data_IF_029822322873
#
_entry.id   IF_029822322873
#
_cell.length_a   1.000
_cell.length_b   1.000
_cell.length_c   1.000
_cell.angle_alpha   90.00
_cell.angle_beta   90.00
_cell.angle_gamma   90.00
#
_symmetry.space_group_name_H-M   'P 1'
#
loop_
_entity.id
_entity.type
_entity.pdbx_description
1 polymer ?
#
# COMPACT_ATOMS: atom_id res chain seq x y z
N UNK A 1 24.92 51.61 -56.50
CA UNK A 1 26.01 51.61 -54.76
C UNK A 1 24.58 50.32 -54.29
N UNK A 2 24.54 49.67 -54.25
CA UNK A 2 23.75 48.95 -53.56
C UNK A 2 24.35 48.42 -51.98
N UNK A 3 23.72 48.98 -51.20
CA UNK A 3 24.44 48.11 -49.80
C UNK A 3 23.25 47.01 -49.05
N UNK A 4 23.69 46.16 -48.99
CA UNK A 4 23.24 44.67 -48.65
C UNK A 4 23.15 44.83 -47.22
N UNK A 5 22.15 44.54 -46.24
CA UNK A 5 22.07 44.40 -45.11
C UNK A 5 22.56 42.84 -44.64
N UNK A 6 23.53 42.91 -43.34
CA UNK A 6 24.06 41.78 -42.54
C UNK A 6 22.70 41.36 -42.30
N UNK A 7 21.93 39.83 -42.03
CA UNK A 7 21.69 39.52 -41.39
C UNK A 7 22.28 38.44 -40.11
N UNK A 8 22.16 39.51 -38.98
CA UNK A 8 22.49 38.53 -37.43
C UNK A 8 21.58 37.55 -36.87
N UNK A 9 21.85 36.40 -38.08
CA UNK A 9 21.10 34.71 -37.00
C UNK A 9 21.88 34.53 -35.73
N UNK A 10 21.09 35.28 -34.89
CA UNK A 10 21.22 34.65 -33.33
C UNK A 10 20.84 32.84 -33.29
N UNK A 11 21.59 32.05 -33.09
CA UNK A 11 21.42 30.94 -32.78
C UNK A 11 21.06 30.38 -31.38
N UNK A 12 19.73 30.26 -30.99
CA UNK A 12 19.51 30.17 -29.45
C UNK A 12 19.80 28.81 -29.61
N UNK A 13 20.89 28.97 -28.75
CA UNK A 13 21.35 28.02 -27.82
C UNK A 13 20.53 27.06 -26.98
N UNK A 14 19.70 25.89 -26.69
CA UNK A 14 18.32 25.54 -26.22
C UNK A 14 19.68 24.33 -25.06
N UNK A 15 20.34 25.47 -24.00
CA UNK A 15 20.82 24.29 -22.99
C UNK A 15 19.71 23.52 -21.84
N UNK A 16 19.60 22.38 -22.82
CA UNK A 16 18.89 21.28 -21.64
C UNK A 16 19.84 20.97 -20.46
N UNK A 17 19.09 21.39 -19.46
CA UNK A 17 19.40 21.40 -18.28
C UNK A 17 18.63 19.76 -18.15
N UNK A 18 19.71 18.67 -18.55
CA UNK A 18 19.10 17.46 -17.80
C UNK A 18 19.42 17.67 -16.11
N UNK A 19 17.89 17.80 -15.27
CA UNK A 19 18.43 17.94 -14.11
C UNK A 19 19.00 16.03 -14.01
N UNK A 20 20.27 16.04 -13.58
CA UNK A 20 20.42 14.86 -12.67
C UNK A 20 19.98 14.57 -11.57
N UNK A 21 18.77 13.73 -11.53
CA UNK A 21 18.48 13.65 -10.12
C UNK A 21 19.40 12.94 -9.55
N UNK A 22 19.77 13.03 -8.08
CA UNK A 22 21.00 12.71 -7.44
C UNK A 22 20.18 11.43 -6.76
N UNK A 23 20.92 10.12 -7.48
CA UNK A 23 19.59 8.77 -7.54
C UNK A 23 20.22 8.12 -6.10
N UNK A 24 20.51 9.15 -5.04
CA UNK A 24 21.01 7.95 -3.83
C UNK A 24 20.21 7.78 -2.97
N UNK A 25 19.12 8.85 -2.37
CA UNK A 25 18.21 8.89 -1.37
C UNK A 25 17.02 8.69 -1.54
N UNK A 26 16.85 8.75 -2.55
CA UNK A 26 15.26 8.32 -3.14
C UNK A 26 14.74 7.09 -3.97
N UNK A 27 15.80 6.07 -4.07
CA UNK A 27 15.91 5.35 -5.18
C UNK A 27 14.45 4.25 -4.51
N UNK A 28 14.15 4.15 -3.31
CA UNK A 28 13.37 3.33 -2.39
C UNK A 28 11.91 4.56 -2.19
N UNK A 29 11.87 4.96 -2.29
CA UNK A 29 11.25 6.18 -1.79
C UNK A 29 9.69 6.40 -2.06
N UNK A 30 9.68 6.07 -3.21
CA UNK A 30 8.24 5.71 -4.39
C UNK A 30 8.06 4.57 -4.16
N UNK A 31 8.90 3.81 -4.02
CA UNK A 31 7.86 1.84 -3.26
C UNK A 31 7.54 1.96 -1.97
N UNK A 32 8.39 2.83 -0.95
CA UNK A 32 8.01 2.84 0.68
C UNK A 32 6.92 3.41 0.33
N UNK A 33 6.48 4.80 -0.30
CA UNK A 33 5.11 5.34 -0.05
C UNK A 33 3.90 4.66 -0.74
N UNK A 34 4.52 3.79 -2.22
CA UNK A 34 3.40 3.12 -2.29
C UNK A 34 2.90 1.83 -1.21
N UNK A 35 3.37 1.44 -0.95
CA UNK A 35 3.66 0.23 -0.13
C UNK A 35 2.60 0.89 1.51
N UNK A 36 3.13 1.52 1.57
CA UNK A 36 2.64 2.23 3.12
C UNK A 36 1.46 3.40 2.64
N UNK A 37 0.82 3.24 1.59
CA UNK A 37 -0.21 3.88 1.03
C UNK A 37 -1.40 2.66 1.14
N UNK A 38 -0.91 1.40 0.56
CA UNK A 38 -1.69 0.36 0.55
C UNK A 38 -1.68 0.04 2.02
N UNK A 39 -1.16 0.01 3.31
CA UNK A 39 -1.51 -0.56 4.40
C UNK A 39 -2.27 0.80 4.66
N UNK A 40 -2.13 1.96 4.51
CA UNK A 40 -2.70 2.66 5.16
C UNK A 40 -4.15 2.90 4.98
N UNK A 41 -4.52 2.70 3.74
CA UNK A 41 -5.76 2.28 3.24
C UNK A 41 -5.96 1.09 3.91
N UNK A 42 -5.97 -0.22 3.70
CA UNK A 42 -6.43 -1.27 4.56
C UNK A 42 -6.65 -0.63 6.10
N UNK A 43 -5.75 -0.43 6.61
CA UNK A 43 -5.78 -0.06 7.90
C UNK A 43 -7.09 0.63 8.33
N UNK A 44 -7.08 1.70 7.22
CA UNK A 44 -8.59 2.82 7.87
C UNK A 44 -9.67 2.18 7.72
N UNK A 45 -9.86 1.09 6.93
CA UNK A 45 -11.30 0.12 6.68
C UNK A 45 -11.06 -0.85 7.87
N UNK A 46 -9.90 -1.03 8.69
CA UNK A 46 -9.83 -2.51 9.81
C UNK A 46 -10.39 -1.54 11.06
N UNK A 47 -9.72 -0.14 11.14
CA UNK A 47 -10.06 0.66 12.33
C UNK A 47 -11.61 1.10 12.56
N UNK A 48 -11.73 1.41 11.30
CA UNK A 48 -13.45 1.90 11.45
C UNK A 48 -14.64 0.47 11.81
N UNK A 49 -14.30 -0.60 10.94
CA UNK A 49 -14.79 -1.80 11.34
C UNK A 49 -14.47 -2.59 12.76
N UNK A 50 -13.57 -2.50 13.38
CA UNK A 50 -12.78 -2.79 14.55
C UNK A 50 -13.67 -1.53 15.57
N UNK A 51 -13.76 -0.46 15.45
CA UNK A 51 -14.67 0.04 16.52
C UNK A 51 -16.20 -0.29 16.77
N UNK A 52 -16.60 -0.93 15.20
CA UNK A 52 -18.21 -1.25 15.41
C UNK A 52 -18.02 -3.03 16.25
N UNK A 53 -16.78 -3.94 15.73
CA UNK A 53 -16.95 -4.94 16.47
C UNK A 53 -16.50 -5.19 18.24
N UNK A 54 -16.27 -4.24 18.22
CA UNK A 54 -15.68 -3.39 19.85
C UNK A 54 -17.12 -2.72 20.47
N UNK A 55 -17.91 -3.01 19.61
CA UNK A 55 -19.17 -1.95 20.36
C UNK A 55 -19.48 -0.59 20.95
N UNK A 56 -17.96 -0.15 20.00
CA UNK A 56 -17.68 1.88 20.19
C UNK A 56 -18.62 2.23 19.13
N UNK A 57 -18.92 1.47 18.50
CA UNK A 57 -19.74 2.31 17.22
C UNK A 57 -20.76 1.17 16.73
N UNK A 58 -22.18 2.08 16.41
CA UNK A 58 -23.31 1.65 16.19
C UNK A 58 -22.71 0.68 14.79
N UNK A 59 -23.37 -0.46 14.78
CA UNK A 59 -23.81 -1.49 13.52
C UNK A 59 -24.60 -0.53 12.53
N UNK A 60 -23.94 -0.77 11.36
CA UNK A 60 -24.66 -0.62 10.34
C UNK A 60 -24.68 -1.39 9.17
N UNK A 61 -25.21 -2.40 8.47
CA UNK A 61 -24.99 -3.34 7.68
C UNK A 61 -23.98 -3.03 6.07
N UNK A 62 -25.04 -1.97 5.83
CA UNK A 62 -24.93 -1.12 4.45
C UNK A 62 -23.28 -0.63 5.03
N UNK A 63 -22.75 0.34 5.84
CA UNK A 63 -21.29 0.90 5.57
C UNK A 63 -20.46 -0.07 5.91
N UNK A 64 -20.60 -1.35 7.10
CA UNK A 64 -19.93 -2.55 7.19
C UNK A 64 -19.42 -2.98 6.07
N UNK A 65 -20.34 -3.69 5.33
CA UNK A 65 -19.89 -4.02 4.08
C UNK A 65 -19.21 -3.43 2.98
N UNK A 66 -19.51 -1.85 3.19
CA UNK A 66 -18.42 -1.46 1.93
C UNK A 66 -17.06 -1.60 2.03
N UNK A 67 -16.86 -0.82 3.79
CA UNK A 67 -15.67 -1.11 4.38
C UNK A 67 -15.11 -2.32 4.01
N UNK A 68 -15.69 -3.55 4.41
CA UNK A 68 -15.10 -5.25 4.25
C UNK A 68 -15.13 -5.29 2.63
N UNK A 69 -15.21 -4.56 1.72
CA UNK A 69 -15.31 -4.53 0.21
C UNK A 69 -13.87 -3.74 0.04
N UNK A 70 -14.19 -2.43 0.66
CA UNK A 70 -12.73 -1.72 0.45
C UNK A 70 -11.15 -2.31 0.70
N UNK A 71 -11.27 -2.94 2.09
CA UNK A 71 -10.63 -3.44 2.86
C UNK A 71 -10.08 -5.23 1.59
N UNK A 72 -11.01 -5.66 1.30
CA UNK A 72 -10.63 -6.68 0.65
C UNK A 72 -10.30 -6.23 -1.19
N UNK A 73 -10.60 -5.09 -1.60
CA UNK A 73 -9.86 -4.46 -2.74
C UNK A 73 -8.44 -3.96 -2.48
N UNK A 74 -8.38 -3.41 -1.19
CA UNK A 74 -7.16 -2.92 -0.79
C UNK A 74 -5.89 -4.26 -0.68
N UNK A 75 -6.25 -4.99 0.27
CA UNK A 75 -5.56 -6.26 -0.25
C UNK A 75 -5.11 -7.05 -1.36
N UNK A 76 -5.90 -6.85 -2.54
CA UNK A 76 -5.32 -7.50 -3.55
C UNK A 76 -4.68 -6.48 -4.52
N UNK A 77 -4.50 -5.22 -4.41
CA UNK A 77 -3.29 -4.67 -5.08
C UNK A 77 -2.18 -5.40 -5.00
N UNK A 78 -1.80 -5.20 -6.08
CA UNK A 78 -0.17 -5.85 -6.45
C UNK A 78 0.65 -5.00 -5.22
N UNK A 79 1.05 -5.47 -4.15
CA UNK A 79 1.85 -4.62 -3.81
C UNK A 79 3.35 -4.97 -3.72
N UNK A 80 3.70 -6.34 -4.20
CA UNK A 80 4.94 -6.64 -4.54
C UNK A 80 5.97 -5.44 -4.96
N UNK A 81 5.45 -5.12 -5.55
CA UNK A 81 6.63 -3.69 -6.57
C UNK A 81 7.28 -2.50 -5.18
N UNK A 82 6.02 -2.78 -4.60
CA UNK A 82 6.77 -1.53 -2.79
C UNK A 82 7.61 -2.12 -1.77
N UNK A 83 8.29 -3.65 -2.44
CA UNK A 83 9.31 -4.05 -1.88
C UNK A 83 9.93 -4.58 -2.21
N UNK A 84 11.16 -3.64 -3.25
CA UNK A 84 12.31 -4.20 -4.05
C UNK A 84 13.34 -4.61 -3.10
N UNK A 85 14.54 -5.56 -3.13
CA UNK A 85 15.14 -5.91 -2.60
C UNK A 85 15.75 -4.62 -1.49
N UNK A 86 16.17 -4.61 -0.78
CA UNK A 86 17.26 -3.77 0.62
C UNK A 86 16.20 -2.28 0.75
N UNK A 87 15.05 -2.10 0.16
CA UNK A 87 14.08 -1.11 0.61
C UNK A 87 13.28 -1.44 2.06
N UNK A 88 14.02 -1.80 2.90
CA UNK A 88 14.15 -1.84 4.59
C UNK A 88 15.03 -0.57 4.73
N UNK A 89 16.22 -0.14 4.28
CA UNK A 89 16.95 0.97 4.27
C UNK A 89 16.12 2.48 4.08
N UNK A 90 15.92 3.23 5.43
CA UNK A 90 15.03 4.73 4.96
C UNK A 90 13.91 4.96 6.08
N UNK A 91 14.22 6.38 6.48
CA UNK A 91 13.42 6.70 7.83
C UNK A 91 11.57 6.33 7.58
N UNK A 92 11.15 6.17 6.78
CA UNK A 92 9.56 5.92 6.46
C UNK A 92 9.46 4.54 6.65
N UNK A 93 10.32 3.42 6.90
CA UNK A 93 9.61 1.99 6.75
C UNK A 93 10.02 1.59 7.95
N UNK A 94 8.92 0.50 8.25
CA UNK A 94 9.51 -0.44 9.48
C UNK A 94 9.46 -1.69 9.01
N UNK A 95 9.77 -2.03 7.82
CA UNK A 95 9.89 -3.30 6.58
C UNK A 95 11.51 -3.80 7.08
N UNK A 96 11.53 -4.94 7.58
CA UNK A 96 12.52 -5.95 7.66
C UNK A 96 13.03 -6.79 6.94
N UNK A 97 14.57 -6.85 6.89
CA UNK A 97 15.52 -6.98 5.70
C UNK A 97 15.21 -8.68 5.91
N UNK A 98 14.39 -9.47 6.86
CA UNK A 98 13.69 -11.12 6.79
C UNK A 98 12.54 -10.77 5.78
N UNK A 99 12.24 -9.90 5.06
CA UNK A 99 11.29 -10.05 4.02
C UNK A 99 12.04 -10.84 2.84
N UNK A 100 13.32 -9.77 2.36
CA UNK A 100 13.42 -10.91 1.23
C UNK A 100 14.59 -12.54 1.64
N UNK A 101 14.82 -12.68 2.64
CA UNK A 101 15.74 -13.35 2.88
C UNK A 101 14.40 -15.01 3.23
N UNK A 102 13.62 -14.65 3.58
CA UNK A 102 12.09 -15.56 3.50
C UNK A 102 10.31 -15.37 2.83
N UNK A 103 10.89 -14.91 1.08
CA UNK A 103 10.44 -14.07 0.16
C UNK A 103 8.86 -14.83 0.10
N UNK A 104 8.95 -16.37 0.16
CA UNK A 104 8.17 -17.55 -0.13
C UNK A 104 7.26 -17.22 1.11
N UNK A 105 7.86 -17.50 2.24
CA UNK A 105 6.53 -17.00 3.49
C UNK A 105 6.28 -15.58 4.00
N UNK A 106 7.07 -14.43 3.66
CA UNK A 106 6.09 -12.98 2.89
C UNK A 106 5.25 -13.22 1.70
N UNK A 107 5.30 -13.53 0.75
CA UNK A 107 3.69 -13.90 -0.11
C UNK A 107 2.57 -15.19 0.77
N UNK A 108 3.19 -16.17 0.90
CA UNK A 108 2.42 -16.76 1.59
C UNK A 108 1.25 -16.12 2.94
N UNK A 109 2.11 -15.32 3.37
CA UNK A 109 1.36 -14.20 4.51
C UNK A 109 0.23 -13.38 3.35
N UNK A 110 1.09 -12.48 2.56
CA UNK A 110 -0.23 -11.54 1.92
C UNK A 110 -1.72 -12.64 1.08
N UNK A 111 -0.95 -14.07 0.63
CA UNK A 111 -2.07 -14.62 0.09
C UNK A 111 -3.05 -15.23 1.03
N UNK A 112 -2.67 -15.28 2.51
CA UNK A 112 -3.60 -15.43 3.91
C UNK A 112 -4.36 -13.98 3.74
N UNK A 113 -3.81 -13.21 3.88
CA UNK A 113 -4.20 -11.86 4.02
C UNK A 113 -5.75 -11.78 3.28
N UNK A 114 -5.34 -11.71 2.08
CA UNK A 114 -6.44 -11.61 0.72
C UNK A 114 -7.02 -12.66 0.96
N UNK A 115 -7.29 -14.08 0.98
CA UNK A 115 -8.19 -15.09 1.29
C UNK A 115 -9.11 -14.76 2.96
N UNK A 116 -8.68 -13.95 3.56
CA UNK A 116 -9.51 -13.73 5.07
C UNK A 116 -10.25 -12.59 4.59
N UNK A 117 -9.49 -11.56 4.29
CA UNK A 117 -10.58 -10.07 3.73
C UNK A 117 -11.87 -10.75 2.59
N UNK A 118 -11.45 -11.62 1.56
CA UNK A 118 -12.33 -12.24 0.80
C UNK A 118 -13.59 -12.93 1.86
N UNK A 119 -13.46 -13.36 2.28
CA UNK A 119 -14.36 -13.92 3.75
C UNK A 119 -14.85 -13.14 4.14
N UNK A 120 -13.96 -11.85 4.88
CA UNK A 120 -14.68 -10.91 5.57
C UNK A 120 -15.76 -9.77 4.23
N UNK A 121 -15.24 -9.53 3.23
CA UNK A 121 -16.64 -9.40 2.38
C UNK A 121 -17.88 -10.22 2.38
N UNK A 122 -17.35 -11.50 1.88
CA UNK A 122 -18.81 -12.35 1.57
C UNK A 122 -19.32 -12.13 2.91
N UNK A 123 -19.14 -12.68 4.03
CA UNK A 123 -20.00 -12.64 5.23
C UNK A 123 -20.54 -11.13 5.75
N UNK A 124 -19.60 -10.55 5.34
CA UNK A 124 -20.31 -8.74 5.35
C UNK A 124 -21.69 -8.63 4.78
N UNK A 125 -21.62 -9.34 3.67
CA UNK A 125 -22.89 -8.88 2.78
C UNK A 125 -23.65 -9.96 3.29
N UNK A 126 -23.35 -11.37 3.75
CA UNK A 126 -24.40 -12.15 4.82
C UNK A 126 -25.57 -11.06 5.65
N UNK A 127 -24.57 -10.22 6.40
CA UNK A 127 -25.41 -9.76 7.88
C UNK A 127 -25.35 -10.17 9.17
N UNK A 128 -24.63 -11.35 9.40
CA UNK A 128 -24.48 -11.83 10.47
C UNK A 128 -23.63 -11.43 10.93
N UNK A 129 -24.34 -10.95 12.21
CA UNK A 129 -22.70 -10.03 13.15
C UNK A 129 -21.87 -10.41 13.64
N UNK A 130 -22.34 -12.00 14.31
CA UNK A 130 -21.63 -12.75 14.83
C UNK A 130 -20.43 -13.68 14.46
N UNK A 131 -21.08 -13.46 13.14
CA UNK A 131 -20.05 -14.31 11.94
C UNK A 131 -19.27 -13.64 10.98
N UNK A 132 -19.22 -12.22 11.64
CA UNK A 132 -18.74 -10.88 11.07
C UNK A 132 -17.27 -10.83 12.03
N UNK A 133 -18.03 -10.71 13.22
CA UNK A 133 -17.06 -10.72 14.54
C UNK A 133 -15.92 -11.80 14.48
N UNK A 134 -16.01 -12.90 14.31
CA UNK A 134 -15.34 -13.81 13.93
C UNK A 134 -14.61 -14.06 12.97
N UNK A 135 -14.62 -13.67 11.61
CA UNK A 135 -14.42 -13.24 10.68
C UNK A 135 -13.37 -12.28 10.59
N UNK A 136 -13.58 -11.54 10.95
CA UNK A 136 -13.00 -9.84 11.10
C UNK A 136 -11.34 -10.63 12.28
N UNK A 137 -11.92 -10.81 13.42
CA UNK A 137 -10.93 -11.52 13.91
C UNK A 137 -9.58 -12.46 13.71
N UNK A 138 -10.24 -13.59 12.37
CA UNK A 138 -9.05 -13.54 11.51
C UNK A 138 -8.22 -13.22 10.54
N UNK A 139 -9.21 -11.99 10.15
CA UNK A 139 -8.29 -10.71 9.53
C UNK A 139 -6.93 -10.32 9.88
N UNK A 140 -7.63 -9.84 11.52
CA UNK A 140 -6.34 -9.09 12.41
C UNK A 140 -5.67 -10.25 12.33
N UNK A 141 -6.08 -11.80 12.92
CA UNK A 141 -4.36 -12.50 12.85
C UNK A 141 -3.80 -12.77 11.66
N UNK A 142 -4.45 -12.50 10.54
CA UNK A 142 -3.78 -12.90 9.22
C UNK A 142 -2.84 -11.32 9.33
N UNK A 143 -3.30 -10.39 10.17
CA UNK A 143 -2.08 -8.77 9.72
C UNK A 143 -1.21 -8.71 10.75
N UNK A 144 -1.67 -9.60 11.58
CA UNK A 144 -0.27 -9.92 13.31
C UNK A 144 0.61 -10.62 13.26
N UNK A 145 0.22 -11.87 12.22
CA UNK A 145 0.94 -12.87 11.66
C UNK A 145 2.38 -12.44 10.94
N UNK A 146 1.76 -11.73 10.26
CA UNK A 146 3.32 -10.75 8.82
C UNK A 146 3.60 -9.98 9.47
N UNK A 147 3.00 -9.56 10.32
CA UNK A 147 3.89 -7.56 10.95
C UNK A 147 4.78 -8.47 11.81
N UNK A 148 4.13 -9.32 12.72
CA UNK A 148 5.66 -10.26 13.87
C UNK A 148 6.56 -10.94 12.83
N UNK A 149 6.74 -10.78 11.64
CA UNK A 149 7.96 -11.63 11.34
C UNK A 149 8.80 -10.33 10.33
N UNK A 150 7.68 -9.70 9.43
CA UNK A 150 8.33 -8.46 8.97
C UNK A 150 8.43 -7.51 8.67
N UNK A 151 7.84 -7.09 10.21
CA UNK A 151 8.09 -5.65 10.83
C UNK A 151 8.23 -5.35 12.15
N UNK A 152 9.40 -4.13 12.24
CA UNK A 152 9.48 -3.96 13.60
C UNK A 152 8.88 -3.31 14.59
#
# INVERSE_FOLDING_TARGET
MRRIPASLAILALCVNLAQAHDDGEGEFEAAIEYRTGVMNVMLWNLKHMGAVVKGKAKYDQAAFTRQARDLNAASHLDILPGFPEDSDEGDDTDAKGEIWLDWDNFTAKLDSLRKETSALATTAAGGDFAAIKTQYGKVGKACKSCHKAFRE
#
